data_IF_442908942206
#
_entry.id   IF_442908942206
#
_cell.length_a   1.000
_cell.length_b   1.000
_cell.length_c   1.000
_cell.angle_alpha   90.00
_cell.angle_beta   90.00
_cell.angle_gamma   90.00
#
_symmetry.space_group_name_H-M   'P 1'
#
loop_
_entity.id
_entity.type
_entity.pdbx_description
1 polymer ?
#
# COMPACT_ATOMS: atom_id res chain seq x y z
N UNK A 1 1.30 35.41 8.38
CA UNK A 1 2.03 34.50 8.64
C UNK A 1 1.67 33.42 7.76
N UNK A 2 2.51 33.18 6.82
CA UNK A 2 1.98 31.94 5.11
C UNK A 2 2.61 31.03 6.13
N UNK A 3 2.14 30.13 6.61
CA UNK A 3 2.87 28.81 6.74
C UNK A 3 2.98 28.38 5.09
N UNK A 4 4.10 28.34 4.30
CA UNK A 4 5.01 27.58 3.49
C UNK A 4 4.64 26.30 4.17
N UNK A 5 3.73 25.00 3.22
CA UNK A 5 4.30 24.35 3.34
C UNK A 5 5.01 23.95 2.57
N UNK A 6 6.38 23.36 3.04
CA UNK A 6 7.13 22.43 2.35
C UNK A 6 7.25 21.72 1.30
N UNK A 7 5.77 21.87 0.46
CA UNK A 7 5.68 20.61 -0.53
C UNK A 7 7.03 19.60 -0.84
N UNK A 8 7.43 18.70 -0.35
CA UNK A 8 8.38 17.37 -0.24
C UNK A 8 8.77 17.25 -1.49
N UNK A 9 9.42 17.92 -2.79
CA UNK A 9 9.70 17.49 -3.71
C UNK A 9 10.34 16.21 -3.60
N UNK A 10 9.77 15.67 -3.58
CA UNK A 10 10.74 13.86 -3.82
C UNK A 10 11.58 13.93 -4.74
N UNK A 11 12.97 14.23 -4.33
CA UNK A 11 13.66 14.17 -6.22
C UNK A 11 13.47 12.56 -6.26
N UNK A 12 13.94 12.46 -7.41
CA UNK A 12 13.77 11.44 -8.38
C UNK A 12 14.26 10.15 -7.79
N UNK A 13 15.36 10.46 -6.91
CA UNK A 13 16.30 9.15 -6.31
C UNK A 13 15.96 9.17 -4.54
N UNK A 14 14.55 9.62 -4.25
CA UNK A 14 14.64 9.78 -2.84
C UNK A 14 13.73 8.82 -2.64
N UNK A 15 13.44 8.06 -1.05
CA UNK A 15 12.19 7.24 -0.28
C UNK A 15 10.92 8.33 -0.30
N UNK A 16 9.57 7.66 -0.97
CA UNK A 16 8.70 8.71 -0.96
C UNK A 16 8.20 8.43 0.41
N UNK A 17 7.95 9.97 0.88
CA UNK A 17 7.51 9.70 2.32
C UNK A 17 5.87 8.98 2.39
N UNK A 18 5.64 8.80 4.07
CA UNK A 18 4.04 8.05 4.07
C UNK A 18 2.89 8.40 3.51
N UNK A 19 2.62 9.80 3.48
CA UNK A 19 1.92 10.86 3.40
C UNK A 19 1.94 11.09 1.84
N UNK A 20 2.77 11.05 1.18
CA UNK A 20 2.63 10.64 -0.61
C UNK A 20 2.54 9.24 -1.02
N UNK A 21 2.86 8.37 -0.20
CA UNK A 21 1.94 6.83 -0.70
C UNK A 21 0.47 7.01 -0.74
N UNK A 22 0.06 7.57 0.64
CA UNK A 22 -1.39 7.68 1.20
C UNK A 22 -2.38 7.87 -0.13
N UNK A 23 -1.71 9.17 -0.49
CA UNK A 23 -2.22 10.38 -1.67
C UNK A 23 -2.03 9.41 -3.15
N UNK A 24 -0.73 8.73 -3.46
CA UNK A 24 -1.05 7.93 -4.49
C UNK A 24 -1.82 6.32 -4.28
N UNK A 25 -1.72 6.47 -3.06
CA UNK A 25 -3.14 5.43 -2.77
C UNK A 25 -5.08 5.87 -3.67
N UNK A 26 -4.87 6.92 -3.43
CA UNK A 26 -6.25 7.54 -3.06
C UNK A 26 -6.85 8.38 -4.48
N UNK A 27 -5.38 8.78 -5.02
CA UNK A 27 -6.13 9.92 -6.23
C UNK A 27 -5.47 9.59 -7.55
N UNK A 28 -6.08 9.70 -8.52
CA UNK A 28 -5.40 9.40 -9.88
C UNK A 28 -4.75 10.79 -10.06
N UNK A 29 -3.78 11.36 -9.56
CA UNK A 29 -2.98 12.49 -9.95
C UNK A 29 -2.67 12.53 -11.43
N UNK A 30 -2.45 13.54 -12.00
CA UNK A 30 -1.60 13.80 -12.98
C UNK A 30 -0.24 12.98 -13.09
N UNK A 31 -0.02 12.33 -14.12
CA UNK A 31 1.08 10.98 -13.68
C UNK A 31 2.23 11.28 -12.90
N UNK A 32 2.28 10.62 -11.63
CA UNK A 32 3.52 11.10 -10.82
C UNK A 32 4.72 11.01 -11.30
N UNK A 33 5.50 11.69 -11.15
CA UNK A 33 6.96 12.00 -11.58
C UNK A 33 7.52 10.89 -11.03
N UNK A 34 7.53 10.54 -10.06
CA UNK A 34 8.46 9.46 -9.13
C UNK A 34 7.49 8.12 -8.94
N UNK A 35 8.58 7.31 -9.61
CA UNK A 35 8.42 5.20 -10.25
C UNK A 35 7.62 4.26 -9.27
N UNK A 36 8.45 5.05 -7.52
CA UNK A 36 7.82 4.23 -6.73
C UNK A 36 6.23 4.94 -6.35
N UNK A 37 5.75 5.97 -6.53
CA UNK A 37 4.33 6.46 -6.58
C UNK A 37 3.45 6.24 -7.56
N UNK A 38 4.11 5.79 -8.99
CA UNK A 38 3.70 5.02 -9.96
C UNK A 38 3.19 3.60 -9.84
N UNK A 39 4.08 3.14 -9.41
CA UNK A 39 3.47 1.30 -8.92
C UNK A 39 3.01 1.29 -7.32
N UNK A 40 3.21 2.08 -5.93
CA UNK A 40 2.05 2.10 -5.08
C UNK A 40 0.62 2.56 -5.42
N UNK A 41 0.06 3.28 -6.49
CA UNK A 41 -0.91 3.53 -6.93
C UNK A 41 -1.50 2.18 -7.66
N UNK A 42 -0.39 1.73 -8.78
CA UNK A 42 -0.85 0.15 -9.03
C UNK A 42 -1.03 -0.82 -8.46
N UNK A 43 -0.64 -0.93 -7.04
CA UNK A 43 -0.67 -2.09 -5.86
C UNK A 43 -2.41 -1.56 -5.37
N UNK A 44 -2.29 -0.34 -5.13
CA UNK A 44 -3.63 -0.14 -4.65
C UNK A 44 -5.02 -0.43 -5.79
N UNK A 45 -4.55 -0.24 -6.83
CA UNK A 45 -5.66 -0.80 -7.60
C UNK A 45 -5.94 -2.22 -7.91
N UNK A 46 -4.55 -3.23 -7.64
CA UNK A 46 -4.65 -4.39 -7.54
C UNK A 46 -5.66 -4.68 -6.35
N UNK A 47 -5.29 -4.10 -4.85
CA UNK A 47 -6.00 -4.77 -3.98
C UNK A 47 -7.73 -3.97 -4.20
N UNK A 48 -7.85 -3.44 -4.62
CA UNK A 48 -9.13 -2.63 -4.99
C UNK A 48 -10.05 -3.68 -5.66
N UNK A 49 -9.10 -4.30 -6.89
CA UNK A 49 -9.76 -5.12 -7.63
C UNK A 49 -10.16 -6.59 -6.79
N UNK A 50 -8.73 -6.79 -6.36
CA UNK A 50 -8.91 -8.27 -5.34
C UNK A 50 -10.41 -8.14 -4.21
N UNK A 51 -10.44 -6.91 -3.84
CA UNK A 51 -11.40 -6.60 -3.13
C UNK A 51 -12.86 -7.26 -3.78
N UNK A 52 -13.11 -6.36 -4.77
CA UNK A 52 -14.03 -6.54 -5.46
C UNK A 52 -14.01 -8.03 -5.68
N UNK A 53 -13.46 -8.83 -6.39
CA UNK A 53 -13.71 -9.79 -6.92
C UNK A 53 -14.13 -10.72 -5.73
N UNK A 54 -13.52 -11.21 -4.56
CA UNK A 54 -14.01 -11.61 -3.17
C UNK A 54 -15.24 -11.34 -2.96
N UNK A 55 -15.46 -10.23 -3.29
CA UNK A 55 -17.26 -9.58 -2.90
C UNK A 55 -18.09 -10.13 -3.96
N UNK A 56 -17.61 -10.24 -5.08
CA UNK A 56 -18.55 -11.00 -5.79
C UNK A 56 -18.85 -12.56 -5.63
N UNK A 57 -17.57 -13.21 -5.51
CA UNK A 57 -17.08 -14.08 -5.18
C UNK A 57 -18.06 -15.07 -4.08
N UNK A 58 -18.37 -13.91 -2.89
CA UNK A 58 -19.20 -14.03 -1.59
C UNK A 58 -20.32 -13.93 -2.16
N UNK A 59 -21.05 -12.89 -3.16
CA UNK A 59 -22.08 -12.93 -3.10
C UNK A 59 -23.76 -13.84 -3.06
N UNK A 60 -24.67 -13.96 -2.17
CA UNK A 60 -25.83 -14.87 -2.46
C UNK A 60 -26.31 -15.54 -3.62
N UNK A 61 -26.33 -16.77 -3.99
CA UNK A 61 -26.50 -16.62 -5.54
C UNK A 61 -25.20 -16.53 -6.21
N UNK A 62 -24.12 -16.77 -6.08
CA UNK A 62 -22.72 -16.74 -6.99
C UNK A 62 -22.92 -17.59 -7.58
N UNK A 63 -23.12 -17.99 -9.01
CA UNK A 63 -22.88 -19.29 -9.70
C UNK A 63 -21.37 -19.44 -9.50
N UNK A 64 -21.09 -21.04 -9.54
CA UNK A 64 -20.14 -22.01 -9.70
C UNK A 64 -19.16 -21.03 -10.61
N UNK A 65 -19.55 -20.83 -11.91
CA UNK A 65 -18.88 -20.17 -12.86
C UNK A 65 -18.16 -18.74 -12.74
N UNK A 66 -19.00 -17.95 -12.00
CA UNK A 66 -18.38 -16.58 -11.44
C UNK A 66 -17.08 -16.68 -10.43
N UNK A 67 -17.42 -18.00 -9.22
CA UNK A 67 -16.42 -18.00 -8.61
C UNK A 67 -15.17 -18.91 -9.46
N UNK A 68 -15.51 -19.58 -9.70
CA UNK A 68 -14.14 -20.11 -10.61
C UNK A 68 -13.68 -18.82 -11.49
N UNK A 69 -14.30 -18.05 -12.09
CA UNK A 69 -13.48 -16.74 -12.87
C UNK A 69 -13.09 -15.89 -11.48
N UNK A 70 -13.56 -15.36 -10.10
CA UNK A 70 -12.81 -14.80 -9.60
C UNK A 70 -11.45 -15.26 -8.83
N UNK A 71 -11.89 -16.63 -8.96
CA UNK A 71 -10.53 -17.46 -8.37
C UNK A 71 -9.20 -17.15 -9.33
N UNK A 72 -9.63 -17.06 -11.01
CA UNK A 72 -8.43 -17.03 -11.67
C UNK A 72 -8.02 -15.47 -12.01
N UNK A 73 -8.85 -14.65 -11.71
CA UNK A 73 -8.76 -12.79 -11.77
C UNK A 73 -7.93 -12.86 -10.52
N UNK A 74 -8.16 -13.71 -9.54
CA UNK A 74 -7.21 -13.19 -8.30
C UNK A 74 -5.69 -14.05 -7.89
N UNK A 75 -5.55 -15.43 -8.90
CA UNK A 75 -4.18 -15.45 -9.13
C UNK A 75 -3.45 -14.59 -10.68
N UNK A 76 -4.11 -13.56 -10.70
CA UNK A 76 -3.60 -13.23 -12.17
C UNK A 76 -2.87 -11.61 -11.16
N UNK A 77 -4.03 -11.14 -10.10
CA UNK A 77 -3.85 -9.57 -9.54
C UNK A 77 -2.65 -10.02 -8.70
N UNK A 78 -2.72 -11.53 -7.90
CA UNK A 78 -1.40 -11.92 -6.80
C UNK A 78 0.01 -11.84 -7.90
N UNK A 79 0.06 -12.50 -8.98
CA UNK A 79 1.10 -12.59 -10.08
C UNK A 79 1.55 -11.08 -10.24
N UNK A 80 0.30 -10.05 -10.43
CA UNK A 80 1.06 -8.40 -10.92
C UNK A 80 1.42 -7.58 -9.54
N UNK A 81 0.91 -8.33 -8.75
CA UNK A 81 1.49 -7.56 -7.19
C UNK A 81 2.76 -7.96 -7.22
N UNK A 82 3.10 -9.21 -6.76
CA UNK A 82 4.80 -9.87 -7.09
C UNK A 82 5.45 -9.13 -7.85
N UNK A 83 4.86 -9.08 -9.41
CA UNK A 83 6.01 -8.08 -10.31
C UNK A 83 6.16 -6.61 -9.91
N UNK A 84 4.82 -5.81 -9.30
CA UNK A 84 5.08 -4.41 -9.04
C UNK A 84 6.19 -4.35 -7.67
N UNK A 85 5.80 -5.33 -6.35
CA UNK A 85 6.90 -5.36 -5.19
C UNK A 85 8.24 -5.89 -5.99
N UNK A 86 8.35 -6.20 -7.03
CA UNK A 86 9.66 -6.96 -7.18
C UNK A 86 10.58 -5.45 -8.01
N UNK A 87 9.59 -4.87 -8.99
CA UNK A 87 10.14 -3.61 -9.79
C UNK A 87 10.41 -2.36 -8.35
N UNK A 88 9.74 -2.16 -7.32
CA UNK A 88 9.90 -1.38 -6.16
C UNK A 88 11.39 -2.39 -5.45
N UNK A 89 11.91 -3.37 -5.44
CA UNK A 89 12.73 -3.82 -4.40
C UNK A 89 14.07 -3.62 -5.73
N UNK A 90 13.67 -4.01 -7.06
CA UNK A 90 15.19 -3.19 -8.14
C UNK A 90 15.09 -1.98 -7.94
N UNK A 91 14.44 -0.98 -7.94
CA UNK A 91 14.28 0.45 -7.43
C UNK A 91 15.19 0.78 -6.31
N UNK A 92 15.06 0.15 -5.35
CA UNK A 92 15.74 0.33 -4.07
C UNK A 92 17.37 -0.53 -4.05
N UNK A 93 17.18 -1.42 -4.64
CA UNK A 93 18.60 -1.75 -5.16
C UNK A 93 19.45 -0.88 -5.77
N UNK A 94 18.99 -0.65 -6.71
CA UNK A 94 20.16 0.32 -7.65
C UNK A 94 19.78 2.11 -6.91
N UNK A 95 19.16 2.73 -6.35
CA UNK A 95 18.89 4.08 -5.98
C UNK A 95 19.09 4.15 -4.38
N UNK A 96 19.36 2.72 -3.11
CA UNK A 96 19.91 3.25 -2.03
C UNK A 96 21.07 2.57 -1.81
N UNK A 97 21.71 3.24 -1.63
CA UNK A 97 23.15 3.02 -0.68
C UNK A 97 22.98 2.13 0.42
N UNK A 98 23.32 0.98 1.02
CA UNK A 98 23.62 0.46 2.20
C UNK A 98 24.45 0.19 2.83
N UNK A 99 24.82 0.80 3.96
CA UNK A 99 26.22 0.67 4.71
C UNK A 99 26.47 -0.82 5.40
N UNK A 100 27.91 -1.35 5.25
CA UNK A 100 28.03 -2.57 5.45
C UNK A 100 28.23 -2.69 6.93
N UNK A 101 27.75 -3.25 7.60
CA UNK A 101 27.32 -3.75 9.06
C UNK A 101 26.00 -3.26 9.82
N UNK A 102 25.01 -2.27 8.59
CA UNK A 102 23.70 -2.20 9.34
C UNK A 102 23.00 -2.82 9.62
N UNK A 103 22.06 -3.30 10.19
CA UNK A 103 21.18 -4.38 10.45
C UNK A 103 20.32 -4.71 9.19
N UNK A 104 20.10 -5.88 8.66
CA UNK A 104 18.91 -5.76 7.77
C UNK A 104 18.11 -6.17 8.68
N UNK A 105 16.77 -5.47 7.63
CA UNK A 105 15.30 -5.56 8.40
C UNK A 105 14.79 -6.87 7.62
N UNK A 106 13.58 -7.77 7.48
CA UNK A 106 13.18 -8.79 7.82
C UNK A 106 12.06 -8.58 6.64
N UNK A 107 11.83 -7.52 6.35
CA UNK A 107 10.80 -7.38 4.89
C UNK A 107 11.37 -6.62 4.00
N UNK A 108 11.24 -6.93 2.74
CA UNK A 108 11.82 -5.73 1.28
C UNK A 108 10.36 -4.44 1.53
N UNK A 109 11.23 -3.56 0.91
CA UNK A 109 10.50 -2.00 0.50
C UNK A 109 9.16 -2.21 0.64
N UNK A 110 9.31 -2.99 -0.96
CA UNK A 110 8.17 -3.48 -1.64
C UNK A 110 7.16 -4.34 -0.97
N UNK A 111 7.79 -5.33 -0.67
CA UNK A 111 6.65 -5.71 0.66
C UNK A 111 5.69 -5.02 1.57
N UNK A 112 6.17 -3.66 2.20
CA UNK A 112 5.89 -3.21 3.25
C UNK A 112 4.60 -2.30 2.31
N UNK A 113 5.61 -1.47 1.38
CA UNK A 113 4.32 -0.69 0.23
C UNK A 113 3.45 -1.84 -0.29
N UNK A 114 3.41 -2.95 -0.27
CA UNK A 114 1.94 -4.01 -0.89
C UNK A 114 1.42 -3.95 0.37
N UNK A 115 1.43 -3.99 1.56
CA UNK A 115 1.11 -4.29 2.68
C UNK A 115 0.17 -2.69 3.68
N UNK A 116 0.96 -1.99 3.18
CA UNK A 116 0.26 -0.69 3.44
C UNK A 116 -0.99 -0.20 2.33
N UNK A 117 -0.74 -0.67 0.81
CA UNK A 117 -1.57 -0.39 0.22
C UNK A 117 -3.00 -1.58 0.24
N UNK A 118 -2.81 -2.65 1.01
CA UNK A 118 -4.21 -3.56 1.36
C UNK A 118 -4.58 -2.72 2.15
N UNK A 119 -3.71 -2.75 3.92
CA UNK A 119 -4.61 -2.07 4.45
C UNK A 119 -5.32 -0.82 4.33
N UNK A 120 -4.48 -0.23 3.65
CA UNK A 120 -5.91 1.47 3.48
C UNK A 120 -6.91 0.81 2.57
N UNK A 121 -6.81 -0.03 1.48
CA UNK A 121 -8.18 -0.35 0.80
C UNK A 121 -9.14 -1.03 2.05
N UNK A 122 -8.84 -2.15 2.63
CA UNK A 122 -10.10 -2.17 3.38
C UNK A 122 -10.22 -0.98 5.05
N UNK A 123 -9.69 -0.54 5.23
CA UNK A 123 -9.77 0.99 5.81
C UNK A 123 -10.85 2.18 4.92
N UNK A 124 -10.41 2.14 3.76
CA UNK A 124 -11.42 3.34 2.95
C UNK A 124 -12.93 2.20 3.05
N UNK A 125 -12.79 1.00 2.57
CA UNK A 125 -14.12 0.28 2.50
C UNK A 125 -15.10 0.18 3.13
N UNK A 126 -14.19 0.14 4.49
CA UNK A 126 -15.30 0.03 5.85
C UNK A 126 -15.52 1.42 6.23
N UNK A 127 -15.10 2.60 5.73
CA UNK A 127 -16.06 3.90 5.54
C UNK A 127 -17.62 4.08 4.79
N UNK A 128 -17.01 3.11 3.74
CA UNK A 128 -18.04 3.44 3.01
C UNK A 128 -18.88 2.24 2.94
N UNK A 129 -19.13 1.27 3.68
CA UNK A 129 -19.50 0.63 4.20
C UNK A 129 -20.61 1.19 5.58
N UNK A 130 -19.80 2.32 6.93
CA UNK A 130 -20.51 2.94 7.46
C UNK A 130 -21.60 3.54 7.26
N UNK A 131 -21.28 4.39 5.76
CA UNK A 131 -22.09 5.44 5.04
C UNK A 131 -23.66 4.96 4.37
N UNK A 132 -23.43 3.67 4.13
CA UNK A 132 -24.30 2.92 3.57
C UNK A 132 -25.34 2.23 4.39
N UNK A 133 -25.13 2.13 5.99
CA UNK A 133 -26.01 1.19 7.00
C UNK A 133 -26.58 2.28 7.88
N UNK A 134 -27.32 2.09 7.84
CA UNK A 134 -28.43 2.53 9.76
C UNK A 134 -27.95 1.48 10.63
N UNK A 135 -27.10 0.66 11.03
CA UNK A 135 -26.56 -0.10 11.30
C UNK A 135 -26.49 -0.05 12.97
N UNK A 136 -25.93 -1.56 14.04
CA UNK A 136 -26.74 -0.98 15.58
C UNK A 136 -25.30 -0.51 15.80
N UNK A 137 -25.25 -0.29 16.86
CA UNK A 137 -23.75 0.16 17.79
C UNK A 137 -22.87 -0.83 18.40
N UNK A 138 -21.88 -0.92 17.49
CA UNK A 138 -21.41 -2.16 17.70
C UNK A 138 -19.85 -2.41 16.16
N UNK A 139 -20.51 -2.08 15.39
CA UNK A 139 -19.59 -1.90 14.27
C UNK A 139 -18.91 -0.76 13.90
N UNK A 140 -18.88 -0.02 14.94
CA UNK A 140 -17.77 1.31 14.59
C UNK A 140 -16.61 1.15 15.19
N UNK A 141 -16.44 -0.01 16.29
CA UNK A 141 -15.26 -0.64 16.12
C UNK A 141 -14.31 -1.36 15.51
N UNK A 142 -14.80 -2.15 14.08
CA UNK A 142 -14.25 -2.79 13.00
C UNK A 142 -13.56 -1.76 12.31
N UNK A 143 -14.39 -0.18 11.58
CA UNK A 143 -13.95 0.38 11.01
C UNK A 143 -12.88 1.13 11.83
N UNK A 144 -13.01 1.54 13.38
CA UNK A 144 -11.64 2.20 13.92
C UNK A 144 -10.35 0.92 13.82
N UNK A 145 -10.55 -0.19 14.12
CA UNK A 145 -9.57 -1.21 14.12
C UNK A 145 -9.13 -1.47 13.16
N UNK A 146 -9.34 -1.04 11.55
CA UNK A 146 -8.89 -0.96 10.09
C UNK A 146 -7.46 0.17 10.05
N UNK A 147 -8.44 1.45 10.82
CA UNK A 147 -7.80 3.01 10.19
C UNK A 147 -6.24 2.89 11.54
N UNK A 148 -6.88 2.36 12.71
CA UNK A 148 -5.72 1.86 13.76
C UNK A 148 -4.26 1.05 13.08
N UNK A 149 -5.24 -0.23 12.95
CA UNK A 149 -4.00 -1.05 12.16
C UNK A 149 -2.69 -0.14 10.56
N UNK A 150 -3.66 0.73 10.10
CA UNK A 150 -3.52 1.46 8.79
C UNK A 150 -2.31 2.31 9.08
N UNK A 151 -2.76 3.06 10.35
CA UNK A 151 -1.87 3.98 11.28
C UNK A 151 -0.48 3.41 11.38
N UNK A 152 -0.97 2.70 12.24
CA UNK A 152 0.75 1.45 13.40
C UNK A 152 1.55 1.52 11.85
N UNK A 153 1.19 1.02 10.76
CA UNK A 153 2.34 0.82 9.92
C UNK A 153 2.40 1.78 8.98
N UNK A 154 1.98 2.68 8.80
CA UNK A 154 2.20 3.93 8.45
C UNK A 154 3.28 4.59 9.22
N UNK A 155 3.15 4.83 10.43
CA UNK A 155 4.30 4.68 11.62
C UNK A 155 5.65 4.42 11.57
N UNK A 156 5.29 2.50 11.07
CA UNK A 156 6.26 1.90 11.23
C UNK A 156 7.01 2.21 9.84
N UNK A 157 6.39 2.48 9.10
CA UNK A 157 7.09 2.54 7.06
C UNK A 157 7.72 4.17 7.83
N UNK A 158 7.62 5.15 8.63
CA UNK A 158 8.06 6.34 8.18
C UNK A 158 9.31 5.90 9.16
N UNK A 159 9.34 5.56 10.37
CA UNK A 159 10.38 4.64 10.67
C UNK A 159 11.67 4.19 10.02
N UNK A 160 10.90 3.01 9.85
CA UNK A 160 12.08 2.18 8.63
C UNK A 160 12.89 3.22 7.33
N UNK A 161 12.01 4.33 6.69
CA UNK A 161 12.34 5.23 5.90
C UNK A 161 13.61 6.03 6.70
N UNK A 162 13.44 6.66 7.75
CA UNK A 162 14.17 7.32 8.36
C UNK A 162 15.48 6.54 8.71
N UNK A 163 15.32 5.49 9.22
CA UNK A 163 16.47 4.61 9.44
C UNK A 163 17.20 4.17 8.56
N UNK A 164 16.54 3.67 7.60
CA UNK A 164 17.27 3.61 5.88
C UNK A 164 17.87 4.49 5.33
N UNK A 165 17.86 6.00 5.41
CA UNK A 165 18.04 7.67 5.14
C UNK A 165 19.45 7.61 6.51
N UNK A 166 19.33 7.46 7.26
CA UNK A 166 20.54 7.27 8.39
C UNK A 166 20.86 6.67 8.29
N UNK A 167 21.69 5.66 7.62
CA UNK A 167 22.38 4.03 7.66
C UNK A 167 22.30 3.60 8.65
N UNK A 168 21.49 3.58 9.39
CA UNK A 168 21.05 2.49 10.51
C UNK A 168 20.50 1.10 9.99
N UNK A 169 19.73 1.09 8.97
CA UNK A 169 19.20 -0.52 8.78
C UNK A 169 19.44 -0.57 6.73
N UNK A 170 19.19 -1.67 6.62
CA UNK A 170 19.44 -2.06 5.47
C UNK A 170 18.48 -2.87 4.87
N UNK A 171 18.06 -2.76 3.87
CA UNK A 171 17.00 -3.67 3.09
C UNK A 171 16.97 -4.76 2.46
N UNK A 172 16.53 -5.83 2.29
CA UNK A 172 16.85 -6.54 1.45
C UNK A 172 16.19 -6.27 0.29
N UNK A 173 17.47 -6.44 -0.73
CA UNK A 173 16.95 -6.54 -2.34
C UNK A 173 17.03 -7.95 -2.78
N UNK A 174 16.28 -8.85 -3.15
CA UNK A 174 16.06 -10.22 -4.15
C UNK A 174 15.63 -9.71 -5.52
#
# INVERSE_FOLDING_TARGET
MTTEYLGSRIGIGALPPCSALLRAFGESVDRPEHSILEVARELAECHERRYRAVLAARAPGASSGVIAAGARLLDDIDRRRGELVGRIDRWVAANIAHRAGASLHTETLGAVIDRLASKWIVAQRALGAKAMSERPPGLEGEAHLHWTRLAELADGYQDLITDVIEHRRRLPVW
#
